data_IF_292696080925
#
_entry.id   IF_292696080925
#
_cell.length_a   1.000
_cell.length_b   1.000
_cell.length_c   1.000
_cell.angle_alpha   90.00
_cell.angle_beta   90.00
_cell.angle_gamma   90.00
#
_symmetry.space_group_name_H-M   'P 1'
#
loop_
_entity.id
_entity.type
_entity.pdbx_description
1 polymer ?
#
# COMPACT_ATOMS: atom_id res chain seq x y z
N UNK A 1 -4.42 4.93 12.07
CA UNK A 1 -5.12 3.32 11.31
C UNK A 1 -3.74 2.53 10.77
N UNK A 2 -3.95 1.43 11.25
CA UNK A 2 -3.07 0.44 10.03
C UNK A 2 -3.47 0.48 8.84
N UNK A 3 -2.35 0.63 7.87
CA UNK A 3 -2.47 -0.14 6.48
C UNK A 3 -1.78 -1.51 6.17
N UNK A 4 -2.20 -2.16 4.92
CA UNK A 4 -1.66 -3.49 4.70
C UNK A 4 -1.67 -3.23 3.46
N UNK A 5 0.02 -3.71 2.89
CA UNK A 5 0.04 -3.34 1.25
C UNK A 5 -0.06 -4.78 0.78
N UNK A 6 -0.77 -5.41 -0.21
CA UNK A 6 -0.75 -6.87 -0.20
C UNK A 6 -0.92 -6.83 -1.77
N UNK A 7 -0.02 -7.64 -2.60
CA UNK A 7 -0.07 -7.76 -3.83
C UNK A 7 -0.94 -8.40 -4.89
N UNK A 8 -1.58 -8.14 -5.82
CA UNK A 8 -2.76 -7.98 -6.21
C UNK A 8 -2.95 -9.75 -6.57
N UNK A 9 -1.54 -10.20 -6.90
CA UNK A 9 -1.37 -11.59 -7.13
C UNK A 9 -1.91 -12.43 -6.06
N UNK A 10 -1.40 -11.99 -4.78
CA UNK A 10 -1.32 -12.86 -3.71
C UNK A 10 -2.31 -12.61 -2.56
N UNK A 11 -2.48 -13.18 -1.94
CA UNK A 11 -2.95 -13.04 -0.41
C UNK A 11 -1.97 -12.50 0.78
N UNK A 12 -0.89 -12.44 0.43
CA UNK A 12 0.07 -12.18 1.55
C UNK A 12 0.45 -10.56 1.76
N UNK A 13 0.40 -11.06 2.90
CA UNK A 13 0.91 -8.96 3.15
C UNK A 13 2.28 -9.23 3.37
N UNK A 14 2.55 -7.84 2.20
CA UNK A 14 3.91 -8.01 1.85
C UNK A 14 4.39 -6.94 3.56
N UNK A 15 4.04 -6.11 3.88
CA UNK A 15 4.15 -4.77 5.02
C UNK A 15 3.01 -3.87 5.38
N UNK A 16 3.11 -3.68 6.41
CA UNK A 16 2.08 -2.77 7.26
C UNK A 16 2.49 -1.26 7.51
N UNK A 17 2.22 -0.22 8.05
CA UNK A 17 2.18 1.08 8.06
C UNK A 17 1.04 1.51 8.72
N UNK A 18 1.30 2.42 9.91
CA UNK A 18 0.02 3.21 10.23
C UNK A 18 0.66 4.78 9.69
N UNK A 19 -0.96 5.28 9.57
CA UNK A 19 -0.82 6.21 8.74
C UNK A 19 -2.70 6.83 8.91
N UNK A 20 -2.85 8.34 8.75
CA UNK A 20 -4.36 8.78 9.41
C UNK A 20 -4.80 8.29 8.30
N UNK A 21 -4.51 8.44 7.06
CA UNK A 21 -5.74 8.39 6.22
C UNK A 21 -5.18 7.18 4.96
N UNK A 22 -5.39 6.56 3.78
CA UNK A 22 -5.47 5.54 3.01
C UNK A 22 -4.67 6.41 2.16
N UNK A 23 -5.05 7.22 1.85
CA UNK A 23 -3.83 8.05 0.85
C UNK A 23 -2.92 8.59 1.41
N UNK A 24 -2.92 8.87 2.60
CA UNK A 24 -1.52 8.70 3.23
C UNK A 24 -0.48 7.24 3.09
N UNK A 25 -1.29 6.11 3.24
CA UNK A 25 -0.63 5.43 3.39
C UNK A 25 -0.17 5.11 1.99
N UNK A 26 -0.53 5.45 0.35
CA UNK A 26 -0.94 5.00 -0.91
C UNK A 26 0.81 5.83 -0.88
N UNK A 27 0.79 6.87 -0.87
CA UNK A 27 1.95 7.83 -0.76
C UNK A 27 3.13 7.33 -0.45
N UNK A 28 2.99 7.12 0.79
CA UNK A 28 4.00 6.27 1.64
C UNK A 28 4.39 5.12 0.95
N UNK A 29 3.65 4.30 0.48
CA UNK A 29 4.05 2.72 -0.23
C UNK A 29 4.94 3.20 -1.39
N UNK A 30 4.43 4.06 -2.27
CA UNK A 30 4.65 4.33 -3.38
C UNK A 30 6.15 4.79 -3.38
N UNK A 31 6.20 5.86 -2.66
CA UNK A 31 7.34 6.33 -2.19
C UNK A 31 8.50 5.42 -1.83
N UNK A 32 8.11 4.59 -0.83
CA UNK A 32 9.19 3.47 -0.56
C UNK A 32 9.51 2.57 -1.62
N UNK A 33 8.81 2.38 -2.75
CA UNK A 33 8.59 1.14 -3.86
C UNK A 33 9.35 2.17 -4.96
N UNK A 34 9.39 3.46 -4.77
CA UNK A 34 9.59 4.14 -6.26
C UNK A 34 9.20 3.48 -6.77
N UNK A 35 7.48 4.13 -7.09
CA UNK A 35 6.40 3.67 -7.94
C UNK A 35 5.44 4.78 -7.78
N UNK A 36 4.63 5.13 -8.98
CA UNK A 36 3.82 6.24 -9.24
C UNK A 36 3.02 5.43 -8.33
N UNK A 37 1.73 6.66 -7.50
CA UNK A 37 0.97 6.05 -6.96
C UNK A 37 -0.44 5.32 -8.01
N UNK A 38 -0.40 5.17 -8.95
CA UNK A 38 -1.32 4.57 -9.95
C UNK A 38 -0.71 3.05 -10.83
N UNK A 39 0.91 3.37 -10.78
CA UNK A 39 1.76 2.07 -10.62
C UNK A 39 1.60 1.11 -9.56
N UNK A 40 1.40 1.89 -8.19
CA UNK A 40 1.62 0.98 -7.12
C UNK A 40 0.06 0.53 -7.17
N UNK A 41 -1.02 1.21 -7.58
CA UNK A 41 -2.50 0.68 -7.19
C UNK A 41 -2.65 -0.64 -8.61
N UNK A 42 -2.17 -0.83 -9.40
CA UNK A 42 -2.11 -1.21 -10.75
C UNK A 42 -1.62 -2.85 -9.99
N UNK A 43 -0.22 -2.76 -9.31
CA UNK A 43 0.08 -3.99 -8.53
C UNK A 43 -0.21 -4.77 -7.37
N UNK A 44 -0.50 -3.68 -6.48
CA UNK A 44 -0.78 -4.01 -5.22
C UNK A 44 -2.12 -3.50 -4.58
N UNK A 45 -2.67 -4.10 -3.75
CA UNK A 45 -4.08 -3.50 -3.15
C UNK A 45 -3.64 -2.96 -1.86
N UNK A 46 -4.66 -1.74 -1.20
CA UNK A 46 -3.97 -1.46 0.03
C UNK A 46 -5.62 -1.09 0.89
N UNK A 47 -5.14 -1.46 1.96
CA UNK A 47 -6.64 -1.80 3.04
C UNK A 47 -6.17 -1.71 4.52
N UNK A 48 -7.00 -1.30 5.55
CA UNK A 48 -7.32 -0.92 7.04
C UNK A 48 -6.59 -2.48 6.97
N UNK A 49 -6.03 -2.80 8.24
CA UNK A 49 -5.77 -3.97 8.90
C UNK A 49 -6.31 -4.36 10.06
#
# INVERSE_FOLDING_TARGET
>A
MIYKLTPKKSSDVKTLIEAETKKAAILYFAALLHLSADDLLQIYKIRSA
#
